data_IF_140824749134
#
_entry.id   IF_140824749134
#
_cell.length_a   1.000
_cell.length_b   1.000
_cell.length_c   1.000
_cell.angle_alpha   90.00
_cell.angle_beta   90.00
_cell.angle_gamma   90.00
#
_symmetry.space_group_name_H-M   'P 1'
#
loop_
_entity.id
_entity.type
_entity.pdbx_description
1 polymer ?
#
# COMPACT_ATOMS: atom_id res chain seq x y z
N UNK A 1 0.29 -5.20 -13.71
CA UNK A 1 0.88 -4.07 -13.74
C UNK A 1 1.44 -3.65 -12.67
N UNK A 2 2.57 -3.18 -12.07
CA UNK A 2 2.40 -2.93 -10.51
C UNK A 2 3.33 -1.36 -10.83
N UNK A 3 2.81 -0.88 -9.84
CA UNK A 3 3.32 0.97 -10.04
C UNK A 3 3.62 0.61 -8.52
N UNK A 4 5.73 1.40 -8.88
CA UNK A 4 6.33 1.48 -7.53
C UNK A 4 6.48 3.21 -7.64
N UNK A 5 6.60 3.83 -6.20
CA UNK A 5 6.65 5.29 -6.29
C UNK A 5 7.57 4.90 -5.00
N UNK A 6 8.64 5.96 -5.51
CA UNK A 6 10.05 5.94 -4.83
C UNK A 6 11.29 5.42 -5.37
N UNK A 7 12.44 5.81 -4.22
CA UNK A 7 13.70 4.93 -4.70
C UNK A 7 13.46 3.62 -4.19
N UNK A 8 14.15 2.59 -4.60
CA UNK A 8 14.03 0.77 -4.58
C UNK A 8 15.02 0.59 -3.39
N UNK A 9 14.62 0.37 -1.93
CA UNK A 9 15.17 -0.29 -1.00
C UNK A 9 15.16 -1.99 -0.79
N UNK A 10 16.06 -2.52 -0.29
CA UNK A 10 16.07 -3.84 0.57
C UNK A 10 14.45 -3.74 1.48
N UNK A 11 13.76 -4.86 1.09
CA UNK A 11 12.94 -4.55 2.27
C UNK A 11 11.69 -5.61 2.01
N UNK A 12 10.96 -6.25 3.09
CA UNK A 12 10.11 -7.45 2.93
C UNK A 12 8.62 -7.41 3.12
N UNK A 13 7.71 -7.57 2.17
CA UNK A 13 6.51 -7.92 2.10
C UNK A 13 6.11 -8.47 3.59
N UNK A 14 5.04 -7.95 4.09
CA UNK A 14 3.73 -8.36 5.26
C UNK A 14 2.98 -8.62 4.50
N UNK A 15 1.64 -9.83 4.40
CA UNK A 15 0.38 -9.47 4.11
C UNK A 15 -0.56 -9.48 5.12
N UNK A 16 -1.69 -8.54 5.37
CA UNK A 16 -2.35 -8.10 6.56
C UNK A 16 -4.13 -8.36 6.20
N UNK A 17 -3.69 -8.73 4.94
CA UNK A 17 -5.28 -9.10 4.03
C UNK A 17 -5.10 -9.67 2.91
N UNK A 18 -5.99 -10.02 2.18
CA UNK A 18 -5.77 -11.42 1.25
C UNK A 18 -5.12 -10.60 0.13
N UNK A 19 -5.07 -9.43 -0.53
CA UNK A 19 -5.28 -8.86 -0.92
C UNK A 19 -4.68 -7.75 -0.75
N UNK A 20 -4.10 -7.21 0.09
CA UNK A 20 -2.83 -5.96 0.73
C UNK A 20 -1.91 -6.84 1.30
N UNK A 21 -0.90 -6.23 0.85
CA UNK A 21 0.90 -6.46 1.60
C UNK A 21 1.26 -5.01 2.02
N UNK A 22 2.01 -4.87 3.15
CA UNK A 22 2.55 -3.84 3.71
C UNK A 22 4.15 -4.26 3.27
N UNK A 23 4.61 -3.06 3.24
CA UNK A 23 6.09 -3.50 2.72
C UNK A 23 7.00 -2.44 3.66
N UNK A 24 7.94 -3.09 4.23
CA UNK A 24 9.08 -2.73 5.49
C UNK A 24 10.35 -2.56 5.29
N UNK A 25 10.98 -1.84 5.40
CA UNK A 25 12.50 -2.02 5.56
C UNK A 25 13.10 -2.84 6.37
N UNK A 26 14.40 -3.61 6.15
CA UNK A 26 14.63 -4.70 6.77
C UNK A 26 15.25 -3.98 7.81
N UNK A 27 16.01 -2.79 7.86
CA UNK A 27 16.37 -2.46 8.93
C UNK A 27 15.85 -1.77 10.05
N UNK A 28 15.14 -0.88 9.34
CA UNK A 28 14.23 -0.43 10.62
C UNK A 28 12.89 -0.55 11.21
N UNK A 29 12.29 -1.83 9.91
CA UNK A 29 11.32 -2.23 10.35
C UNK A 29 10.24 -1.29 9.94
N UNK A 30 10.39 0.32 9.54
CA UNK A 30 9.44 1.30 8.82
C UNK A 30 8.73 1.10 7.72
N UNK A 31 7.38 1.32 7.93
CA UNK A 31 6.57 0.83 6.51
C UNK A 31 6.88 2.38 5.49
N UNK A 32 7.37 1.61 4.15
CA UNK A 32 7.84 2.27 3.13
C UNK A 32 6.74 2.14 1.68
N UNK A 33 5.91 1.10 1.71
CA UNK A 33 5.18 1.04 0.65
C UNK A 33 4.29 -0.03 0.98
N UNK A 34 2.74 -0.03 0.30
CA UNK A 34 1.70 -0.73 0.39
C UNK A 34 1.44 -1.33 -1.23
N UNK A 35 1.18 -3.15 -1.12
CA UNK A 35 0.38 -3.27 -2.55
C UNK A 35 -0.34 -3.22 -2.06
N UNK A 36 -1.56 -3.56 -3.38
CA UNK A 36 -3.02 -3.67 -3.61
C UNK A 36 -3.48 -4.85 -4.66
N UNK A 37 -3.43 -5.57 -4.57
CA UNK A 37 -3.81 -6.60 -5.39
C UNK A 37 -5.47 -6.46 -6.14
N UNK A 38 -5.59 -6.14 -7.25
CA UNK A 38 -6.95 -6.37 -7.42
C UNK A 38 -7.56 -4.77 -7.35
N UNK A 39 -6.52 -3.61 -7.35
CA UNK A 39 -7.00 -2.24 -7.09
C UNK A 39 -8.11 -1.81 -8.03
N UNK A 40 -8.16 -1.85 -8.97
CA UNK A 40 -9.30 -1.80 -9.88
C UNK A 40 -10.44 -1.93 -9.53
N UNK A 41 -10.83 -3.21 -9.45
CA UNK A 41 -11.87 -3.85 -8.72
C UNK A 41 -12.65 -3.11 -7.46
N UNK A 42 -11.43 -2.95 -6.57
CA UNK A 42 -11.85 -2.13 -5.38
C UNK A 42 -12.13 -1.18 -4.90
N UNK A 43 -11.35 -0.40 -6.35
CA UNK A 43 -12.11 0.99 -6.29
C UNK A 43 -13.16 1.48 -7.38
N UNK A 44 -14.06 0.54 -8.13
CA UNK A 44 -15.31 0.74 -8.80
C UNK A 44 -16.02 1.42 -7.45
N UNK A 45 -16.08 0.75 -6.26
CA UNK A 45 -17.15 1.75 -4.97
C UNK A 45 -16.08 1.87 -4.29
N UNK A 46 -16.29 3.23 -3.89
CA UNK A 46 -15.49 4.12 -2.83
C UNK A 46 -15.79 3.49 -1.16
N UNK A 47 -17.02 2.77 -1.14
CA UNK A 47 -16.94 2.10 -0.14
C UNK A 47 -16.51 0.80 0.35
N UNK A 48 -15.97 -0.12 -0.94
CA UNK A 48 -14.77 -0.76 -1.20
C UNK A 48 -13.40 -0.23 -1.11
N UNK A 49 -13.11 0.91 -0.81
CA UNK A 49 -11.86 1.62 -0.74
C UNK A 49 -11.14 1.25 1.05
N UNK A 50 -12.57 1.43 1.56
CA UNK A 50 -12.02 1.15 3.23
C UNK A 50 -10.81 0.26 3.64
N UNK A 51 -9.23 0.01 3.33
CA UNK A 51 -8.55 -0.35 3.46
C UNK A 51 -8.34 -0.22 4.76
N UNK A 52 -8.45 -1.68 5.70
CA UNK A 52 -7.91 -1.85 7.29
C UNK A 52 -6.77 -1.45 7.16
N UNK A 53 -5.87 -0.38 6.86
CA UNK A 53 -4.43 -0.13 7.37
C UNK A 53 -4.51 0.44 8.58
N UNK A 54 -2.74 -0.01 9.43
CA UNK A 54 -2.64 0.28 10.89
C UNK A 54 -2.39 1.33 10.67
N UNK A 55 -2.35 2.25 9.68
CA UNK A 55 -2.13 3.71 9.82
C UNK A 55 -3.15 4.41 8.72
N UNK A 56 -2.91 6.05 8.67
CA UNK A 56 -3.92 6.94 8.21
C UNK A 56 -2.90 7.01 6.45
N UNK A 57 -3.27 6.91 5.50
CA UNK A 57 -2.63 7.12 4.36
C UNK A 57 -3.02 8.36 4.21
N UNK A 58 -2.33 9.68 3.68
CA UNK A 58 -2.83 11.28 3.48
C UNK A 58 -2.51 11.30 1.80
N UNK A 59 -3.43 11.80 0.99
CA UNK A 59 -3.56 11.75 -0.07
C UNK A 59 -3.59 13.19 -0.38
N UNK A 60 -3.29 13.98 0.53
CA UNK A 60 -3.36 15.86 -0.20
C UNK A 60 -2.12 16.31 -0.94
N UNK A 61 -0.94 15.13 -1.12
CA UNK A 61 -0.01 15.27 -2.09
C UNK A 61 -0.07 14.57 -2.74
N UNK A 62 -0.97 14.12 -3.49
CA UNK A 62 -1.49 13.88 -4.70
C UNK A 62 -1.92 14.70 -5.32
N UNK A 63 -1.25 15.36 -6.55
CA UNK A 63 -1.52 16.43 -7.64
C UNK A 63 -2.00 15.15 -8.74
N UNK A 64 -3.48 15.51 -8.95
CA UNK A 64 -4.44 14.79 -9.80
C UNK A 64 -4.49 15.59 -10.97
#
# INVERSE_FOLDING_TARGET
MTIFIGDSKPNYGKDIDDDITIFKDNDTNEIIGIGILNFRERTKSLESIELKLPFSVNFSSLRV
#
